data_IF_285158965331
#
_entry.id   IF_285158965331
#
_cell.length_a   1.000
_cell.length_b   1.000
_cell.length_c   1.000
_cell.angle_alpha   90.00
_cell.angle_beta   90.00
_cell.angle_gamma   90.00
#
_symmetry.space_group_name_H-M   'P 1'
#
loop_
_entity.id
_entity.type
_entity.pdbx_description
1 polymer ?
#
# COMPACT_ATOMS: atom_id res chain seq x y z
N UNK A 1 -23.11 5.33 -0.34
CA UNK A 1 -21.72 5.70 -0.21
C UNK A 1 -22.26 6.09 -1.79
N UNK A 2 -22.33 4.67 -2.48
CA UNK A 2 -22.38 4.46 -3.93
C UNK A 2 -23.97 6.00 -4.21
N UNK A 3 -24.71 6.08 -3.98
CA UNK A 3 -25.39 7.03 -3.81
C UNK A 3 -24.93 8.30 -3.66
N UNK A 4 -24.33 8.12 -2.69
CA UNK A 4 -23.68 9.94 -2.66
C UNK A 4 -22.73 10.65 -3.64
N UNK A 5 -21.88 9.26 -4.40
CA UNK A 5 -20.68 9.72 -5.20
C UNK A 5 -21.44 10.23 -6.73
N UNK A 6 -22.82 8.85 -7.01
CA UNK A 6 -23.38 9.56 -7.91
C UNK A 6 -24.89 10.67 -8.28
N UNK A 7 -25.20 10.85 -6.86
CA UNK A 7 -25.63 12.77 -6.67
C UNK A 7 -24.18 13.60 -6.42
N UNK A 8 -23.31 13.02 -6.23
CA UNK A 8 -22.07 14.54 -6.24
C UNK A 8 -22.68 15.05 -4.70
N UNK A 9 -23.16 14.54 -3.76
CA UNK A 9 -23.40 15.09 -2.76
C UNK A 9 -23.12 14.00 -1.30
N UNK A 10 -22.89 14.59 0.18
CA UNK A 10 -22.15 14.08 0.73
C UNK A 10 -23.32 12.93 1.74
N UNK A 11 -22.80 12.13 2.17
CA UNK A 11 -23.55 11.11 2.50
C UNK A 11 -24.58 11.38 3.40
N UNK A 12 -24.71 12.33 4.72
CA UNK A 12 -25.47 12.82 4.93
C UNK A 12 -26.72 13.31 4.37
N UNK A 13 -26.59 14.40 2.90
CA UNK A 13 -27.75 14.44 1.98
C UNK A 13 -27.98 13.32 1.33
N UNK A 14 -27.98 12.02 1.34
CA UNK A 14 -28.67 11.31 0.79
C UNK A 14 -29.54 10.74 1.80
N UNK A 15 -29.34 10.83 3.00
CA UNK A 15 -30.01 10.44 4.51
C UNK A 15 -31.41 10.95 4.96
N UNK A 16 -30.86 12.68 4.46
CA UNK A 16 -32.05 13.74 4.71
C UNK A 16 -33.37 14.02 3.34
N UNK A 17 -32.61 13.36 2.25
CA UNK A 17 -33.14 13.87 0.64
C UNK A 17 -33.89 12.50 0.04
N UNK A 18 -34.15 11.36 1.12
CA UNK A 18 -34.68 10.06 0.17
C UNK A 18 -35.51 10.32 -0.54
N UNK A 19 -36.31 11.27 -1.23
CA UNK A 19 -36.71 11.79 -2.73
C UNK A 19 -35.76 12.46 -3.51
N UNK A 20 -34.64 12.67 -3.24
CA UNK A 20 -33.48 12.67 -4.27
C UNK A 20 -33.31 12.25 -5.69
N UNK A 21 -33.66 12.48 -6.76
CA UNK A 21 -33.25 11.37 -7.95
C UNK A 21 -32.55 11.58 -8.62
N UNK A 22 -32.32 9.93 -8.75
CA UNK A 22 -30.63 9.41 -9.27
C UNK A 22 -31.44 9.24 -10.75
N UNK A 23 -30.19 9.16 -11.86
CA UNK A 23 -30.69 8.04 -13.05
C UNK A 23 -30.75 6.94 -12.93
N UNK A 24 -31.61 5.99 -12.83
CA UNK A 24 -31.54 4.78 -12.55
C UNK A 24 -30.88 3.99 -13.62
N UNK A 25 -29.92 4.23 -14.64
CA UNK A 25 -29.01 3.60 -15.45
C UNK A 25 -27.99 3.51 -14.92
N UNK A 26 -27.83 4.48 -14.03
CA UNK A 26 -26.10 4.76 -13.28
C UNK A 26 -26.14 4.00 -11.88
N UNK A 27 -27.19 3.88 -11.25
CA UNK A 27 -27.45 2.72 -10.00
C UNK A 27 -27.27 1.48 -10.49
N UNK A 28 -27.96 1.13 -11.91
CA UNK A 28 -27.90 -0.22 -12.10
C UNK A 28 -27.03 -0.77 -12.89
N UNK A 29 -26.25 0.15 -13.27
CA UNK A 29 -24.60 0.01 -13.96
C UNK A 29 -23.75 -0.29 -12.72
N UNK A 30 -23.49 0.35 -11.33
CA UNK A 30 -22.74 0.18 -10.78
C UNK A 30 -23.41 -1.14 -9.55
N UNK A 31 -24.64 -1.50 -9.69
CA UNK A 31 -25.21 -2.79 -9.17
C UNK A 31 -24.75 -4.01 -9.66
N UNK A 32 -25.02 -4.09 -10.74
CA UNK A 32 -24.42 -5.07 -12.19
C UNK A 32 -22.99 -5.21 -11.10
N UNK A 33 -22.15 -4.16 -11.73
CA UNK A 33 -20.41 -4.24 -10.87
C UNK A 33 -20.82 -4.76 -10.36
N UNK A 34 -20.99 -4.26 -8.82
CA UNK A 34 -20.90 -4.65 -7.38
C UNK A 34 -21.95 -6.47 -6.90
N UNK A 35 -22.62 -6.68 -8.10
CA UNK A 35 -23.30 -8.10 -7.94
C UNK A 35 -22.18 -9.39 -8.46
N UNK A 36 -21.45 -8.74 -9.69
CA UNK A 36 -20.74 -9.19 -10.09
C UNK A 36 -19.54 -9.51 -9.48
N UNK A 37 -19.14 -9.04 -8.22
CA UNK A 37 -18.27 -9.31 -7.43
C UNK A 37 -17.32 -8.44 -7.09
N UNK A 38 -17.30 -6.77 -8.10
CA UNK A 38 -16.21 -6.46 -8.55
C UNK A 38 -16.32 -5.04 -7.04
N UNK A 39 -14.85 -4.93 -6.17
CA UNK A 39 -14.61 -3.90 -5.14
C UNK A 39 -15.52 -2.71 -5.21
N UNK A 40 -16.16 -1.93 -4.16
CA UNK A 40 -17.16 -0.58 -4.02
C UNK A 40 -15.78 0.29 -4.71
N UNK A 41 -14.79 0.05 -4.38
CA UNK A 41 -13.59 1.15 -4.09
C UNK A 41 -13.50 1.30 -5.90
N UNK A 42 -13.57 0.26 -6.47
CA UNK A 42 -13.26 0.06 -7.68
C UNK A 42 -14.26 1.18 -8.70
N UNK A 43 -15.38 0.17 -8.13
CA UNK A 43 -17.07 1.20 -8.87
C UNK A 43 -16.60 2.57 -8.37
N UNK A 44 -16.51 2.86 -6.97
CA UNK A 44 -16.24 4.45 -7.09
C UNK A 44 -15.28 5.36 -7.53
N UNK A 45 -14.13 4.60 -7.78
CA UNK A 45 -13.26 5.12 -9.08
C UNK A 45 -11.59 5.48 -7.54
N UNK A 46 -11.92 5.44 -5.71
CA UNK A 46 -11.37 6.38 -5.23
C UNK A 46 -11.77 4.90 -3.72
N UNK A 47 -10.70 6.15 -2.57
CA UNK A 47 -10.68 5.13 -1.90
C UNK A 47 -10.40 6.00 -0.88
N UNK A 48 -10.17 5.81 1.13
CA UNK A 48 -9.68 6.86 1.90
C UNK A 48 -8.56 6.50 2.20
N UNK A 49 -7.65 7.07 2.55
CA UNK A 49 -6.55 6.60 3.02
C UNK A 49 -5.89 7.57 3.55
N UNK A 50 -5.52 7.50 5.31
CA UNK A 50 -5.13 8.78 5.92
C UNK A 50 -5.94 9.87 6.20
N UNK A 51 -6.99 9.93 5.98
CA UNK A 51 -7.80 10.86 6.15
C UNK A 51 -7.23 11.60 4.29
N UNK A 52 -6.93 10.95 3.67
CA UNK A 52 -7.07 11.62 2.15
C UNK A 52 -7.64 10.58 0.73
N UNK A 53 -8.55 11.31 -0.28
CA UNK A 53 -8.69 10.62 -1.14
C UNK A 53 -7.38 9.99 -1.98
N UNK A 54 -7.65 9.07 -2.26
CA UNK A 54 -6.97 8.18 -3.63
C UNK A 54 -7.67 7.38 -4.68
N UNK A 55 -7.46 7.64 -5.73
CA UNK A 55 -7.54 7.29 -6.89
C UNK A 55 -7.37 6.13 -7.06
N UNK A 56 -8.54 4.90 -7.29
CA UNK A 56 -7.86 3.64 -7.12
C UNK A 56 -9.07 2.95 -8.46
N UNK A 57 -8.45 2.13 -9.06
CA UNK A 57 -9.08 0.68 -9.99
C UNK A 57 -8.55 -0.36 -9.78
N UNK A 58 -8.68 -1.27 -11.14
CA UNK A 58 -8.10 -2.59 -10.97
C UNK A 58 -6.61 -2.51 -11.04
N UNK A 59 -5.92 -1.73 -11.97
CA UNK A 59 -4.19 -1.52 -11.75
C UNK A 59 -3.73 -1.24 -10.44
N UNK A 60 -4.46 -1.19 -9.49
CA UNK A 60 -3.68 -0.83 -7.84
C UNK A 60 -4.07 -1.88 -6.77
N UNK A 61 -3.48 -2.40 -6.04
CA UNK A 61 -4.51 -2.80 -4.50
C UNK A 61 -4.96 -1.87 -3.99
N UNK A 62 -6.09 -1.96 -3.35
CA UNK A 62 -7.33 -0.95 -2.41
C UNK A 62 -6.37 -0.54 -1.40
N UNK A 63 -5.93 0.70 -0.54
CA UNK A 63 -4.92 0.63 0.27
C UNK A 63 -5.90 0.33 1.30
N UNK A 64 -5.22 -0.48 2.34
CA UNK A 64 -6.03 -1.12 3.59
C UNK A 64 -5.54 -0.12 4.78
N UNK A 65 -6.47 -0.20 5.75
CA UNK A 65 -6.47 0.51 6.87
C UNK A 65 -5.37 0.41 7.94
N UNK A 66 -5.10 -1.00 7.95
CA UNK A 66 -3.91 -1.76 8.59
C UNK A 66 -2.32 -1.04 8.21
N UNK A 67 -2.43 -0.42 6.97
CA UNK A 67 -1.02 0.04 6.31
C UNK A 67 -1.11 1.75 6.66
N UNK A 68 -1.91 2.02 7.32
CA UNK A 68 -1.97 3.58 7.83
C UNK A 68 -0.97 3.50 8.86
N UNK A 69 -1.09 2.34 9.87
CA UNK A 69 0.55 1.96 11.16
C UNK A 69 1.53 1.73 10.11
N UNK A 70 2.25 1.49 9.38
CA UNK A 70 3.25 1.65 8.20
C UNK A 70 3.45 2.96 8.21
N UNK A 71 2.57 3.62 7.65
CA UNK A 71 2.64 5.44 7.47
C UNK A 71 3.17 6.30 8.75
N UNK A 72 2.38 5.61 9.46
CA UNK A 72 2.82 6.21 11.43
C UNK A 72 4.03 5.88 11.85
N UNK A 73 4.07 4.93 11.30
CA UNK A 73 5.89 4.16 11.86
C UNK A 73 6.91 4.86 11.13
N UNK A 74 6.84 5.35 9.83
CA UNK A 74 7.57 6.15 8.92
C UNK A 74 7.46 7.78 9.47
N UNK A 75 6.36 8.00 9.69
CA UNK A 75 6.50 9.65 10.21
C UNK A 75 7.38 9.81 11.39
N UNK A 76 7.30 8.95 12.29
CA UNK A 76 7.88 8.69 13.68
C UNK A 76 9.24 8.42 13.34
N UNK A 77 9.63 7.26 12.64
CA UNK A 77 11.18 6.31 13.23
C UNK A 77 12.08 7.24 11.54
N UNK A 78 11.48 7.73 10.95
CA UNK A 78 12.35 8.50 9.83
C UNK A 78 13.16 9.72 9.89
N UNK A 79 14.55 9.56 9.93
CA UNK A 79 15.45 11.06 10.19
C UNK A 79 15.05 11.78 9.42
N UNK A 80 14.95 13.38 9.87
CA UNK A 80 15.13 14.47 9.38
C UNK A 80 15.91 14.70 8.09
N UNK A 81 15.26 14.96 7.29
CA UNK A 81 15.76 15.01 5.67
C UNK A 81 16.43 13.70 4.47
N UNK A 82 16.01 12.63 5.11
CA UNK A 82 16.07 11.24 4.87
C UNK A 82 15.76 11.18 3.38
N UNK A 83 16.60 10.20 2.51
CA UNK A 83 16.30 9.75 1.14
C UNK A 83 14.82 8.63 1.45
N UNK A 84 13.92 8.60 0.91
CA UNK A 84 12.83 7.32 1.57
C UNK A 84 12.73 6.85 -0.15
N UNK A 85 12.47 5.53 0.06
CA UNK A 85 11.55 5.08 -1.17
C UNK A 85 10.59 3.99 -0.38
N UNK A 86 9.35 4.14 -1.19
CA UNK A 86 8.51 3.82 -1.01
C UNK A 86 8.27 2.01 -2.27
N UNK A 87 8.34 0.65 -1.88
CA UNK A 87 9.03 0.41 -3.12
C UNK A 87 7.36 -0.78 -3.04
N UNK A 88 7.09 -0.91 -4.45
CA UNK A 88 5.75 -1.51 -4.63
C UNK A 88 4.22 0.24 -4.38
N UNK A 89 4.54 0.41 -5.06
CA UNK A 89 4.08 2.16 -4.04
C UNK A 89 2.33 1.48 -4.66
N UNK A 90 2.05 1.08 -5.68
CA UNK A 90 0.81 0.70 -6.27
C UNK A 90 -0.26 1.84 -6.90
N UNK A 91 -0.96 2.72 -5.49
CA UNK A 91 -1.81 3.62 -5.38
C UNK A 91 -1.10 5.09 -5.28
N UNK A 92 0.55 4.86 -4.72
CA UNK A 92 0.95 5.80 -4.26
C UNK A 92 0.51 6.16 -2.67
N UNK A 93 -0.06 5.81 -2.38
CA UNK A 93 -1.14 5.96 -0.97
C UNK A 93 -0.06 6.21 0.13
N UNK A 94 1.45 5.09 0.59
CA UNK A 94 2.13 5.21 1.42
C UNK A 94 3.34 6.77 1.17
N UNK A 95 3.71 6.25 -0.45
CA UNK A 95 4.37 7.24 -0.72
C UNK A 95 4.53 9.22 -0.24
N UNK A 96 2.91 9.11 -0.99
CA UNK A 96 2.29 10.54 -1.09
C UNK A 96 1.85 11.07 0.62
N UNK A 97 1.63 10.24 1.14
CA UNK A 97 0.73 10.38 2.68
C UNK A 97 2.47 10.95 3.33
N UNK A 98 3.34 9.83 3.04
CA UNK A 98 4.41 9.95 4.25
C UNK A 98 5.35 11.53 3.76
N UNK A 99 5.15 11.94 2.13
CA UNK A 99 6.27 12.83 1.71
C UNK A 99 5.07 14.26 1.79
N UNK A 100 3.66 14.47 1.94
CA UNK A 100 2.88 15.43 2.83
C UNK A 100 2.54 15.39 4.24
N UNK A 101 2.67 14.51 5.00
CA UNK A 101 3.34 14.34 6.09
C UNK A 101 4.74 14.95 6.90
N UNK A 102 5.56 14.73 5.91
CA UNK A 102 6.80 14.85 6.31
C UNK A 102 7.54 15.87 4.85
N UNK A 103 7.65 16.98 5.02
CA UNK A 103 7.95 17.82 3.87
C UNK A 103 9.41 17.72 3.75
N UNK A 104 10.02 17.40 4.83
CA UNK A 104 11.47 17.63 5.09
C UNK A 104 12.13 16.18 4.52
N UNK A 105 12.20 15.30 4.08
CA UNK A 105 11.83 14.07 3.12
C UNK A 105 12.07 14.06 1.85
N UNK A 106 12.67 13.42 1.47
CA UNK A 106 12.73 13.29 -0.36
C UNK A 106 12.58 11.96 -0.68
N UNK A 107 11.15 12.29 -0.56
CA UNK A 107 10.55 10.66 -0.93
C UNK A 107 10.52 10.21 -2.23
N UNK A 108 10.81 8.85 -3.23
CA UNK A 108 10.75 8.65 -4.42
C UNK A 108 9.40 7.20 -4.29
N UNK A 109 8.60 6.92 -4.97
CA UNK A 109 8.20 6.02 -4.65
C UNK A 109 8.40 5.03 -6.65
N UNK A 110 8.66 3.47 -6.54
CA UNK A 110 8.99 2.78 -7.69
C UNK A 110 7.70 1.60 -7.58
N UNK A 111 7.71 1.25 -8.12
CA UNK A 111 6.58 -0.21 -8.83
C UNK A 111 7.05 -0.65 -10.21
N UNK A 112 7.03 -2.07 -10.23
CA UNK A 112 7.30 -2.57 -11.42
C UNK A 112 6.29 -2.26 -12.47
N UNK A 113 4.70 -1.98 -12.06
CA UNK A 113 3.23 -2.18 -12.54
C UNK A 113 3.85 -1.13 -13.47
N UNK A 114 3.95 -0.36 -14.78
CA UNK A 114 3.68 1.17 -15.22
C UNK A 114 2.02 1.62 -15.24
N UNK A 115 1.20 0.37 -15.11
CA UNK A 115 0.01 0.91 -14.75
C UNK A 115 -0.27 0.72 -13.58
N UNK A 116 0.52 0.22 -12.33
CA UNK A 116 -0.06 1.24 -11.31
C UNK A 116 1.05 2.42 -11.25
N UNK A 117 1.63 2.48 -11.49
CA UNK A 117 2.31 4.24 -11.62
C UNK A 117 1.47 5.12 -12.38
N UNK A 118 1.31 4.99 -13.64
CA UNK A 118 0.05 6.06 -13.69
C UNK A 118 -1.14 5.99 -13.04
N UNK A 119 -1.59 5.53 -12.10
CA UNK A 119 -2.56 5.74 -10.83
C UNK A 119 -1.74 6.53 -9.65
N UNK A 120 -0.61 6.16 -9.30
CA UNK A 120 0.12 6.79 -8.88
C UNK A 120 0.45 8.30 -9.18
N UNK A 121 0.45 8.74 -10.33
CA UNK A 121 1.14 10.09 -10.75
C UNK A 121 -0.52 10.95 -10.61
N UNK A 122 -1.51 10.36 -10.93
CA UNK A 122 -2.61 10.94 -10.52
C UNK A 122 -2.87 10.97 -9.13
N UNK A 123 -2.20 10.57 -8.03
CA UNK A 123 -2.80 10.58 -6.53
C UNK A 123 -1.44 11.88 -6.37
N UNK A 124 -0.41 11.54 -6.67
CA UNK A 124 1.01 12.06 -6.52
C UNK A 124 0.82 13.56 -6.85
N UNK A 125 0.57 14.23 -7.34
CA UNK A 125 -0.06 15.15 -8.52
C UNK A 125 1.07 16.32 -8.36
N UNK A 126 2.45 15.78 -8.72
CA UNK A 126 4.06 15.93 -8.17
C UNK A 126 4.56 15.81 -6.85
N UNK A 127 3.89 15.62 -6.21
CA UNK A 127 4.69 15.91 -4.76
C UNK A 127 5.52 14.32 -4.31
N UNK A 128 5.61 13.44 -5.27
CA UNK A 128 6.74 12.45 -5.25
C UNK A 128 7.24 11.75 -6.72
N UNK A 129 8.42 11.69 -6.78
CA UNK A 129 8.65 10.88 -8.09
C UNK A 129 8.62 9.44 -8.10
N UNK A 130 8.00 9.37 -9.10
CA UNK A 130 7.75 8.74 -9.34
C UNK A 130 8.71 7.49 -10.50
N UNK A 131 8.81 5.67 -10.34
CA UNK A 131 10.43 5.85 -11.33
C UNK A 131 9.83 3.95 -11.32
N UNK A 132 9.68 3.72 -12.52
CA UNK A 132 9.46 2.08 -12.87
C UNK A 132 11.18 1.65 -12.63
N UNK A 133 10.57 0.50 -11.88
CA UNK A 133 12.17 -0.31 -11.10
C UNK A 133 11.09 -1.69 -10.89
N UNK A 134 12.26 -2.72 -10.74
CA UNK A 134 11.97 -3.98 -10.09
C UNK A 134 12.80 -3.76 -8.79
N UNK A 135 11.67 -3.49 -7.67
CA UNK A 135 12.64 -2.86 -6.23
C UNK A 135 13.33 -1.85 -6.66
N UNK A 136 14.59 -2.00 -5.71
CA UNK A 136 16.03 -0.89 -6.11
C UNK A 136 16.61 -1.09 -7.43
N UNK A 137 16.58 -2.05 -8.56
CA UNK A 137 17.40 -1.90 -9.68
C UNK A 137 17.79 -0.69 -10.84
N UNK A 138 17.00 0.29 -10.51
CA UNK A 138 17.10 1.62 -11.33
C UNK A 138 18.39 2.59 -10.23
N UNK A 139 18.28 2.40 -9.27
CA UNK A 139 19.13 3.20 -8.52
C UNK A 139 20.94 2.62 -8.21
N UNK A 140 21.37 3.82 -8.80
CA UNK A 140 22.89 3.49 -8.43
C UNK A 140 23.46 4.03 -6.96
N UNK A 141 22.07 4.91 -6.22
CA UNK A 141 22.42 5.50 -4.97
C UNK A 141 21.58 4.51 -3.72
N UNK A 142 22.43 4.86 -2.68
CA UNK A 142 21.52 4.32 -1.73
C UNK A 142 20.64 5.16 -1.21
N UNK A 143 19.26 4.48 -0.29
CA UNK A 143 18.51 5.26 0.08
C UNK A 143 18.78 4.91 2.02
N UNK A 144 18.33 6.52 2.70
CA UNK A 144 18.84 6.13 4.26
C UNK A 144 17.16 5.19 4.86
N UNK A 145 16.02 5.36 3.93
CA UNK A 145 14.95 4.44 4.10
C UNK A 145 14.29 3.68 3.25
N UNK A 146 14.05 2.45 3.53
CA UNK A 146 12.89 2.09 2.42
C UNK A 146 11.63 1.62 3.01
N UNK A 147 10.49 1.92 2.80
CA UNK A 147 9.37 1.65 2.89
C UNK A 147 8.18 0.71 2.46
N UNK A 148 7.85 -0.27 2.37
CA UNK A 148 6.94 -1.47 1.59
C UNK A 148 6.06 -1.59 2.25
N UNK A 149 4.84 -2.03 1.75
CA UNK A 149 3.66 -3.09 1.66
C UNK A 149 3.81 -3.86 0.81
N UNK A 150 5.13 -5.06 0.75
CA UNK A 150 5.23 -5.86 -0.32
C UNK A 150 4.45 -7.01 -0.24
N UNK A 151 3.85 -7.60 -1.67
CA UNK A 151 2.61 -8.70 -1.73
C UNK A 151 3.37 -10.03 -0.92
N UNK A 152 2.24 -10.33 0.01
CA UNK A 152 2.83 -11.28 1.39
C UNK A 152 1.36 -12.51 1.15
N UNK A 153 0.46 -12.29 0.20
CA UNK A 153 -0.24 -14.02 0.41
C UNK A 153 0.38 -14.88 -0.07
N UNK A 154 0.49 -16.18 0.36
CA UNK A 154 1.01 -17.05 -0.47
C UNK A 154 0.08 -17.60 -1.65
N UNK A 155 0.99 -18.17 -2.32
CA UNK A 155 0.04 -18.71 -3.88
C UNK A 155 -0.78 -19.58 -3.42
N UNK A 156 -0.84 -20.64 -2.39
CA UNK A 156 -1.78 -21.90 -2.48
C UNK A 156 -2.96 -21.00 -1.71
N UNK A 157 -2.94 -19.97 -1.02
CA UNK A 157 -4.14 -18.83 -0.05
C UNK A 157 -4.88 -17.94 -0.87
N UNK A 158 -4.18 -18.02 -2.36
CA UNK A 158 -5.08 -17.15 -3.05
C UNK A 158 -6.60 -17.66 -3.64
N UNK A 159 -6.89 -18.34 -3.95
CA UNK A 159 -7.78 -18.94 -3.71
C UNK A 159 -9.35 -19.13 -2.59
N UNK A 160 -8.67 -18.86 -1.34
CA UNK A 160 -8.98 -18.79 -0.29
C UNK A 160 -10.21 -17.67 0.20
N UNK A 161 -9.07 -16.44 -0.73
CA UNK A 161 -9.14 -15.08 -0.52
C UNK A 161 -10.72 -14.67 -0.75
N UNK A 162 -11.10 -13.59 -0.28
CA UNK A 162 -12.53 -13.18 -0.86
C UNK A 162 -12.79 -12.48 -2.39
N UNK A 163 -13.78 -12.96 -2.38
CA UNK A 163 -13.92 -12.70 -4.57
C UNK A 163 -13.56 -11.76 -4.93
N UNK A 164 -14.06 -10.59 -4.00
CA UNK A 164 -13.04 -9.43 -4.64
C UNK A 164 -11.69 -8.75 -4.56
N UNK A 165 -11.26 -9.37 -3.74
CA UNK A 165 -9.72 -9.19 -3.90
C UNK A 165 -9.38 -10.43 -4.86
N UNK A 166 -9.78 -11.65 -4.76
CA UNK A 166 -8.98 -13.14 -5.58
C UNK A 166 -9.48 -11.85 -7.21
N UNK A 167 -10.91 -12.02 -7.22
CA UNK A 167 -10.54 -11.97 -8.96
C UNK A 167 -10.90 -10.38 -9.53
N UNK A 168 -10.64 -9.70 -9.37
CA UNK A 168 -10.84 -8.21 -8.73
C UNK A 168 -8.94 -7.36 -8.60
N UNK A 169 -8.35 -7.77 -7.56
CA UNK A 169 -7.23 -6.85 -7.20
C UNK A 169 -5.69 -7.42 -8.53
N UNK A 170 -4.92 -7.04 -8.57
CA UNK A 170 -3.46 -7.01 -9.42
C UNK A 170 -3.12 -8.53 -8.45
N UNK A 171 -2.84 -9.56 -9.30
CA UNK A 171 -2.72 -10.46 -8.71
C UNK A 171 -1.08 -10.78 -8.02
N UNK A 172 -0.41 -9.71 -9.02
CA UNK A 172 1.32 -9.53 -8.65
C UNK A 172 0.96 -8.45 -7.43
N UNK A 173 0.18 -7.77 -6.81
CA UNK A 173 0.07 -6.74 -5.71
C UNK A 173 -0.07 -7.58 -4.43
N UNK A 174 -0.66 -9.19 -4.72
CA UNK A 174 -0.97 -9.86 -3.40
C UNK A 174 -0.31 -11.22 -3.10
N UNK A 175 0.32 -11.91 -4.55
CA UNK A 175 1.56 -12.69 -4.17
C UNK A 175 2.67 -12.62 -4.69
N UNK A 176 3.68 -13.21 -3.26
CA UNK A 176 4.80 -12.82 -4.32
C UNK A 176 5.79 -14.55 -4.74
N UNK A 177 5.11 -14.76 -4.42
CA UNK A 177 5.44 -16.93 -4.36
C UNK A 177 4.74 -17.67 -3.22
N UNK A 178 4.91 -18.80 -3.63
CA UNK A 178 4.98 -20.00 -2.70
C UNK A 178 4.91 -19.55 -0.71
N UNK A 179 6.27 -19.31 -0.54
CA UNK A 179 6.55 -18.55 0.71
C UNK A 179 5.99 -17.62 1.65
N UNK A 180 5.01 -16.64 0.84
CA UNK A 180 4.83 -15.49 1.22
C UNK A 180 5.57 -14.26 1.51
N UNK A 181 7.06 -14.28 1.20
CA UNK A 181 7.77 -13.39 1.99
C UNK A 181 9.05 -13.31 0.94
N UNK A 182 8.94 -14.05 -0.37
CA UNK A 182 9.99 -13.49 -1.26
C UNK A 182 10.55 -12.31 -1.66
N UNK A 183 9.50 -11.57 -2.16
CA UNK A 183 9.75 -9.63 -1.90
C UNK A 183 10.49 -9.24 -0.77
N UNK A 184 10.18 -9.50 0.57
CA UNK A 184 10.57 -9.18 1.08
C UNK A 184 12.13 -9.84 1.18
N UNK A 185 12.60 -10.74 0.95
CA UNK A 185 13.93 -11.66 0.86
C UNK A 185 14.82 -10.82 -0.05
N UNK A 186 14.28 -10.27 -1.24
CA UNK A 186 14.62 -9.58 -2.28
C UNK A 186 14.93 -8.22 -1.89
N UNK A 187 14.18 -7.30 -1.07
CA UNK A 187 14.52 -6.27 -0.70
C UNK A 187 15.68 -6.15 0.48
N UNK A 188 15.37 -7.12 1.25
CA UNK A 188 16.55 -7.34 2.16
C UNK A 188 18.01 -7.43 1.42
N UNK A 189 17.90 -7.94 0.21
CA UNK A 189 19.43 -8.21 -0.40
C UNK A 189 19.90 -6.64 -0.94
N UNK A 190 18.84 -6.00 -1.48
CA UNK A 190 18.96 -5.19 -2.26
C UNK A 190 19.43 -3.93 -1.06
N UNK A 191 18.59 -3.44 0.14
CA UNK A 191 18.39 -2.66 0.80
C UNK A 191 19.89 -1.85 1.19
N UNK A 192 20.76 -2.84 0.93
CA UNK A 192 22.40 -1.56 1.56
C UNK A 192 22.33 -1.74 2.84
N UNK A 193 22.30 -0.67 3.26
CA UNK A 193 22.60 0.35 4.89
C UNK A 193 21.27 0.86 5.22
N UNK A 194 20.25 0.96 4.16
CA UNK A 194 18.89 1.26 4.84
C UNK A 194 18.29 0.97 5.53
N UNK A 195 17.83 1.89 6.72
CA UNK A 195 16.65 1.40 7.53
C UNK A 195 15.36 0.38 6.77
N UNK A 196 14.50 -0.23 7.22
CA UNK A 196 13.62 -0.79 6.61
C UNK A 196 12.06 -0.62 7.37
N UNK A 197 11.27 -0.33 6.90
CA UNK A 197 9.89 -0.60 7.38
C UNK A 197 8.88 -1.40 6.64
N UNK A 198 8.16 -2.57 6.90
CA UNK A 198 7.74 -3.24 6.23
C UNK A 198 6.66 -3.41 6.77
N UNK A 199 5.34 -3.66 6.04
CA UNK A 199 3.93 -4.27 6.12
C UNK A 199 4.21 -5.63 5.92
N UNK A 200 4.17 -6.28 7.08
CA UNK A 200 3.58 -7.95 6.70
C UNK A 200 2.15 -8.68 7.04
N UNK A 201 1.99 -9.98 6.66
CA UNK A 201 1.08 -10.74 7.00
C UNK A 201 0.65 -11.14 8.73
N UNK A 202 -0.16 -11.78 9.22
CA UNK A 202 -0.86 -12.02 10.02
C UNK A 202 -0.18 -13.37 9.98
N UNK A 203 1.17 -13.65 11.27
CA UNK A 203 1.87 -15.12 11.47
C UNK A 203 3.21 -14.95 10.22
N UNK A 204 3.42 -14.00 9.92
CA UNK A 204 4.72 -13.84 9.62
C UNK A 204 5.72 -13.39 9.98
N UNK A 205 5.37 -12.73 11.29
CA UNK A 205 6.48 -11.79 12.27
C UNK A 205 8.14 -12.97 11.99
N UNK A 206 7.81 -13.87 12.51
CA UNK A 206 8.81 -15.04 12.59
C UNK A 206 9.98 -15.54 11.53
N UNK A 207 9.05 -15.82 10.65
CA UNK A 207 10.12 -15.68 9.38
C UNK A 207 10.88 -14.71 8.69
N UNK A 208 10.00 -13.74 9.05
CA UNK A 208 10.61 -12.09 8.86
C UNK A 208 11.28 -11.81 9.45
N UNK A 209 11.75 -12.44 11.22
CA UNK A 209 12.82 -11.81 11.98
C UNK A 209 13.65 -13.10 11.40
N UNK A 210 13.38 -14.55 10.84
CA UNK A 210 14.48 -15.41 10.18
C UNK A 210 15.52 -14.93 9.04
N UNK A 211 14.48 -14.11 8.57
CA UNK A 211 15.13 -13.41 6.96
C UNK A 211 16.04 -12.34 7.39
N UNK A 212 15.59 -11.56 8.59
CA UNK A 212 16.29 -10.07 8.58
C UNK A 212 17.60 -11.00 9.23
N UNK A 213 17.69 -11.25 10.23
CA UNK A 213 18.87 -12.18 10.61
C UNK A 213 19.62 -13.28 10.02
N UNK A 214 19.34 -13.46 8.76
CA UNK A 214 19.88 -14.59 7.77
C UNK A 214 20.57 -13.22 6.92
N UNK A 215 20.12 -11.53 6.45
CA UNK A 215 20.62 -10.51 5.83
C UNK A 215 20.87 -9.39 6.86
N UNK A 216 21.48 -10.15 7.97
CA UNK A 216 22.32 -8.95 8.85
C UNK A 216 21.68 -7.77 9.65
N UNK A 217 20.02 -7.76 9.20
CA UNK A 217 19.95 -7.17 10.11
C UNK A 217 18.94 -7.62 11.66
N UNK A 218 18.74 -6.61 12.36
CA UNK A 218 17.82 -6.83 13.69
C UNK A 218 16.32 -6.31 13.13
N UNK A 219 15.83 -6.51 14.34
CA UNK A 219 14.50 -6.38 14.30
C UNK A 219 14.21 -5.31 15.51
N UNK A 220 13.90 -4.21 15.14
CA UNK A 220 14.37 -2.82 16.05
C UNK A 220 12.97 -2.65 17.31
N UNK A 221 11.60 -2.85 16.01
CA UNK A 221 10.60 -2.85 16.69
C UNK A 221 9.06 -3.52 16.03
N UNK A 222 8.31 -3.58 16.25
CA UNK A 222 6.99 -4.28 15.78
C UNK A 222 5.83 -3.35 16.45
N UNK A 223 4.96 -3.22 15.41
CA UNK A 223 4.03 -2.56 15.41
C UNK A 223 2.87 -3.39 15.43
N UNK A 224 1.75 -3.51 16.51
CA UNK A 224 0.32 -4.21 16.02
C UNK A 224 -0.52 -3.37 15.65
N UNK A 225 -1.92 -3.92 14.97
CA UNK A 225 -3.24 -3.41 14.66
C UNK A 225 -3.54 -3.56 16.03
N UNK A 226 -5.14 -2.53 15.87
CA UNK A 226 -5.71 -2.66 17.18
C UNK A 226 -6.11 -4.06 17.38
N UNK A 227 -6.28 -5.17 16.43
CA UNK A 227 -6.47 -6.81 17.44
C UNK A 227 -5.24 -6.88 17.93
N UNK A 228 -4.04 -6.47 18.51
CA UNK A 228 -2.63 -7.07 18.94
C UNK A 228 -1.59 -7.98 17.67
N UNK A 229 -2.58 -7.75 16.50
CA UNK A 229 -1.75 -8.93 15.51
C UNK A 229 -0.42 -7.80 14.80
N UNK A 230 0.89 -8.39 14.70
CA UNK A 230 1.67 -8.17 14.38
C UNK A 230 1.52 -7.27 12.42
N UNK A 231 1.47 -5.81 12.89
CA UNK A 231 1.27 -5.72 10.58
C UNK A 231 2.83 -4.80 10.61
N UNK A 232 3.72 -4.34 11.28
CA UNK A 232 4.65 -3.51 10.75
C UNK A 232 6.16 -4.06 11.65
N UNK A 233 6.89 -4.53 10.90
CA UNK A 233 8.69 -4.23 11.61
C UNK A 233 9.21 -3.78 10.99
N UNK A 234 10.12 -2.87 11.78
CA UNK A 234 11.61 -1.49 11.63
C UNK A 234 12.61 -2.52 11.94
N UNK A 235 13.27 -2.45 10.63
CA UNK A 235 15.00 -3.42 10.55
C UNK A 235 15.85 -2.51 10.33
N UNK A 236 16.90 -2.58 11.11
CA UNK A 236 18.34 -2.04 10.78
C UNK A 236 19.61 -2.54 10.93
N UNK A 237 20.32 -2.52 10.25
CA UNK A 237 21.77 -3.38 10.01
C UNK A 237 22.50 -3.11 11.55
N UNK A 238 22.81 -4.34 11.56
CA UNK A 238 24.21 -4.32 12.88
C UNK A 238 25.10 -3.28 12.51
N UNK A 239 25.23 -2.25 13.37
CA UNK A 239 26.04 -1.21 13.63
C UNK A 239 25.22 -0.07 13.17
N UNK A 240 24.59 0.17 12.44
CA UNK A 240 23.93 1.23 12.58
C UNK A 240 23.85 2.37 13.71
N UNK A 241 24.11 3.69 13.69
CA UNK A 241 23.84 4.15 13.98
C UNK A 241 23.78 5.64 13.68
#
# INVERSE_FOLDING_TARGET
MLLSDLLGQPLVYVFAHGEALVDPSRIDAAMRRRLAGEPLQYIRGKTEFFGREFRVDERVLIPRPETEILVETAIERIDRGARVVDIGTGSGCIAVTVALERPDLRVIATDVSVAALAVAAQNANGAVRLVGSDLLAAFVEDFDWIVSNPPYVKAAEIETLATEVRDHEPRGALTPGPAGTEVIARILDQAGRAGLILEIAYGQLEAVRDLAAAHHFNVDAVRNDLAGIPRVVVLSRHGWK
#
